data_IF_750298669479
#
_entry.id   IF_750298669479
#
_cell.length_a   1.000
_cell.length_b   1.000
_cell.length_c   1.000
_cell.angle_alpha   90.00
_cell.angle_beta   90.00
_cell.angle_gamma   90.00
#
_symmetry.space_group_name_H-M   'P 1'
#
loop_
_entity.id
_entity.type
_entity.pdbx_description
1 polymer ?
#
# COMPACT_ATOMS: atom_id res chain seq x y z
N UNK A 1 8.65 -5.79 17.10
CA UNK A 1 7.84 -4.54 17.15
C UNK A 1 6.58 -4.98 15.80
N UNK A 2 5.52 -3.71 15.97
CA UNK A 2 4.88 -3.50 14.97
C UNK A 2 5.31 -2.35 14.01
N UNK A 3 5.59 -2.64 12.55
CA UNK A 3 6.39 -1.80 11.50
C UNK A 3 4.76 -1.40 10.98
N UNK A 4 4.51 -0.22 10.11
CA UNK A 4 3.44 0.35 9.75
C UNK A 4 4.10 0.94 8.31
N UNK A 5 3.38 0.49 7.22
CA UNK A 5 3.83 0.75 5.86
C UNK A 5 2.72 1.10 5.12
N UNK A 6 2.32 1.90 4.32
CA UNK A 6 1.24 2.73 3.56
C UNK A 6 1.25 2.44 1.92
N UNK A 7 0.55 1.98 1.12
CA UNK A 7 0.00 1.58 -0.03
C UNK A 7 -0.74 2.21 -0.93
N UNK A 8 -1.12 2.70 -1.92
CA UNK A 8 -1.95 3.20 -3.17
C UNK A 8 -2.82 2.16 -3.77
N UNK A 9 -3.29 2.22 -4.07
CA UNK A 9 -4.29 2.31 -5.44
C UNK A 9 -5.34 2.97 -6.28
N UNK A 10 -5.51 3.41 -6.99
CA UNK A 10 -6.35 3.88 -8.03
C UNK A 10 -7.39 2.74 -8.15
N UNK A 11 -8.65 2.81 -7.14
CA UNK A 11 -9.59 1.37 -7.34
C UNK A 11 -11.17 2.44 -7.58
N UNK A 12 -11.60 1.67 -8.70
CA UNK A 12 -13.10 1.92 -9.38
C UNK A 12 -13.60 1.75 -8.31
N UNK A 13 -14.74 2.52 -8.01
CA UNK A 13 -15.74 2.71 -7.11
C UNK A 13 -16.36 1.07 -6.82
N UNK A 14 -16.36 0.18 -7.80
CA UNK A 14 -16.82 -1.19 -7.26
C UNK A 14 -15.95 -1.95 -6.69
N UNK A 15 -14.84 -1.87 -6.98
CA UNK A 15 -13.55 -2.25 -6.38
C UNK A 15 -13.62 -2.31 -5.30
N UNK A 16 -13.00 -1.18 -5.03
CA UNK A 16 -13.63 -0.10 -3.57
C UNK A 16 -14.67 -0.89 -2.86
N UNK A 17 -15.78 -0.58 -3.49
CA UNK A 17 -16.91 -1.85 -2.94
C UNK A 17 -16.87 -2.96 -2.62
N UNK A 18 -15.80 -3.46 -3.60
CA UNK A 18 -16.01 -4.89 -3.17
C UNK A 18 -14.60 -5.34 -1.72
N UNK A 19 -13.32 -4.11 -1.88
CA UNK A 19 -13.13 -4.12 -0.60
C UNK A 19 -13.92 -4.48 0.90
N UNK A 20 -14.45 -3.02 0.77
CA UNK A 20 -15.31 -3.24 1.42
C UNK A 20 -16.29 -3.94 2.43
N UNK A 21 -17.01 -4.42 1.26
CA UNK A 21 -17.57 -5.55 1.71
C UNK A 21 -17.17 -7.05 2.03
N UNK A 22 -15.79 -6.98 1.79
CA UNK A 22 -15.04 -8.26 2.29
C UNK A 22 -13.90 -7.76 3.73
N UNK A 23 -14.09 -6.55 4.38
CA UNK A 23 -13.89 -6.01 5.45
C UNK A 23 -13.84 -7.39 5.94
N UNK A 24 -12.36 -7.51 7.59
CA UNK A 24 -11.95 -8.51 7.97
C UNK A 24 -11.76 -9.57 7.11
N UNK A 25 -12.33 -9.76 5.86
CA UNK A 25 -11.78 -11.04 5.34
C UNK A 25 -9.79 -11.36 4.86
N UNK A 26 -9.68 -12.45 4.15
CA UNK A 26 -8.40 -12.40 3.90
C UNK A 26 -8.30 -11.82 2.31
N UNK A 27 -7.31 -11.37 1.63
CA UNK A 27 -7.51 -10.48 0.43
C UNK A 27 -6.07 -11.17 -0.09
N UNK A 28 -5.90 -11.75 -1.21
CA UNK A 28 -4.95 -12.51 -1.98
C UNK A 28 -4.59 -11.17 -3.06
N UNK A 29 -3.52 -10.86 -3.02
CA UNK A 29 -2.99 -10.13 -4.51
C UNK A 29 -1.59 -11.07 -5.03
N UNK A 30 -2.09 -10.61 -6.42
CA UNK A 30 -0.91 -11.46 -6.83
C UNK A 30 -0.03 -10.82 -7.95
N UNK A 31 0.45 -9.80 -7.30
CA UNK A 31 1.51 -8.61 -7.75
C UNK A 31 2.56 -8.45 -6.24
N UNK A 32 2.84 -7.52 -6.41
CA UNK A 32 3.93 -7.14 -5.75
C UNK A 32 3.27 -5.51 -5.23
N UNK A 33 3.32 -5.00 -3.78
CA UNK A 33 2.30 -4.06 -3.22
C UNK A 33 3.77 -2.97 -2.77
N UNK A 34 4.25 -1.60 -3.43
CA UNK A 34 4.73 -0.75 -3.34
C UNK A 34 3.73 -0.25 -2.22
N UNK A 35 4.81 -0.45 -0.73
CA UNK A 35 4.53 0.81 0.15
C UNK A 35 5.45 1.51 0.44
N UNK A 36 5.61 2.57 1.54
CA UNK A 36 6.43 3.19 2.36
C UNK A 36 6.05 3.79 3.66
N UNK A 37 7.09 3.65 4.86
CA UNK A 37 7.15 4.40 5.96
C UNK A 37 6.56 5.55 6.09
N UNK A 38 6.55 6.51 4.74
CA UNK A 38 6.12 8.11 5.05
C UNK A 38 4.83 8.23 4.41
N UNK A 39 4.01 8.65 5.09
CA UNK A 39 2.34 9.23 4.59
C UNK A 39 2.55 10.34 4.09
N UNK A 40 3.44 11.26 3.78
CA UNK A 40 3.37 12.36 3.38
C UNK A 40 3.87 11.77 1.47
N UNK A 41 4.49 10.96 1.32
CA UNK A 41 5.29 9.88 -0.03
C UNK A 41 3.87 9.70 -0.23
N UNK A 42 3.41 8.54 0.40
CA UNK A 42 2.24 7.98 0.11
C UNK A 42 0.82 8.64 -0.56
N UNK A 43 0.67 9.88 0.44
CA UNK A 43 -0.85 10.61 -0.05
C UNK A 43 -0.21 11.24 -1.12
N UNK A 44 1.06 11.93 -1.86
CA UNK A 44 1.46 12.50 -2.89
C UNK A 44 0.93 11.71 -4.23
N UNK A 45 1.02 10.54 -4.03
CA UNK A 45 0.79 9.17 -4.67
C UNK A 45 -0.85 9.28 -4.75
N UNK A 46 -1.72 8.88 -3.93
CA UNK A 46 -2.72 8.83 -3.95
C UNK A 46 -3.36 9.97 -4.62
N UNK A 47 -2.97 11.06 -4.25
CA UNK A 47 -3.70 12.76 -5.33
C UNK A 47 -4.97 12.97 -4.48
N UNK A 48 -5.25 14.35 -5.58
CA UNK A 48 -6.72 14.19 -4.80
C UNK A 48 -8.33 13.99 -5.36
N UNK A 49 -8.06 12.83 -5.80
CA UNK A 49 -9.19 11.80 -6.37
C UNK A 49 -9.67 12.61 -8.00
N UNK A 50 -9.38 13.33 -8.46
CA UNK A 50 -10.04 14.30 -9.39
C UNK A 50 -9.23 13.93 -11.06
N UNK A 51 -8.77 13.23 -10.92
CA UNK A 51 -8.02 12.56 -12.21
C UNK A 51 -9.01 12.13 -13.05
N UNK A 52 -9.61 11.07 -12.62
CA UNK A 52 -10.95 10.30 -13.40
C UNK A 52 -12.51 10.17 -12.88
N UNK A 53 -13.29 10.61 -13.89
CA UNK A 53 -14.53 9.95 -12.94
C UNK A 53 -14.56 8.63 -12.16
N UNK A 54 -15.33 8.24 -11.64
CA UNK A 54 -15.30 6.67 -11.20
C UNK A 54 -13.95 6.03 -10.74
N UNK A 55 -13.32 6.99 -10.12
CA UNK A 55 -12.10 6.53 -9.40
C UNK A 55 -12.14 7.33 -7.94
N UNK A 56 -11.47 6.68 -6.96
CA UNK A 56 -11.49 6.67 -5.55
C UNK A 56 -10.19 6.53 -5.37
N UNK A 57 -9.60 8.10 -4.69
CA UNK A 57 -8.22 8.16 -4.25
C UNK A 57 -8.19 7.90 -2.78
N UNK A 58 -7.35 6.21 -2.37
CA UNK A 58 -7.45 5.55 -1.24
C UNK A 58 -5.78 4.94 -0.85
N UNK A 59 -5.77 5.72 0.43
CA UNK A 59 -4.48 5.47 1.57
C UNK A 59 -4.75 4.09 2.31
N UNK A 60 -4.26 3.17 1.62
CA UNK A 60 -4.18 1.75 2.61
C UNK A 60 -3.09 2.06 3.64
N UNK A 61 -3.41 1.79 5.45
CA UNK A 61 -2.55 1.66 6.24
C UNK A 61 -2.08 0.05 6.47
N UNK A 62 -0.81 -0.78 6.01
CA UNK A 62 -0.40 -1.76 5.94
C UNK A 62 0.45 -1.89 7.51
N UNK A 63 -0.52 -2.75 8.08
CA UNK A 63 0.31 -3.52 9.60
C UNK A 63 0.88 -4.58 9.65
N UNK A 64 2.33 -4.90 10.30
CA UNK A 64 2.74 -6.01 10.00
C UNK A 64 3.74 -6.49 11.04
N UNK A 65 3.89 -7.63 11.13
CA UNK A 65 4.57 -8.27 12.13
C UNK A 65 5.46 -8.59 12.43
N UNK A 66 7.27 -8.18 12.87
CA UNK A 66 8.06 -8.09 11.98
C UNK A 66 8.99 -8.84 12.92
N UNK A 67 8.03 -9.65 13.59
CA UNK A 67 8.41 -11.11 14.52
C UNK A 67 8.85 -12.58 13.93
N UNK A 68 7.62 -12.65 12.20
CA UNK A 68 7.03 -13.73 11.96
C UNK A 68 8.93 -13.89 11.29
N UNK A 69 9.01 -15.11 10.94
CA UNK A 69 9.82 -16.44 10.54
C UNK A 69 9.47 -15.74 8.87
N UNK A 70 8.72 -15.92 8.34
CA UNK A 70 8.44 -15.55 7.25
C UNK A 70 8.55 -13.79 6.46
N UNK A 71 8.88 -13.17 5.94
CA UNK A 71 9.15 -11.76 5.86
C UNK A 71 8.74 -11.93 4.09
N UNK A 72 7.56 -11.83 3.81
CA UNK A 72 7.38 -12.14 2.53
C UNK A 72 7.28 -10.15 1.96
N UNK A 73 8.43 -9.68 2.61
CA UNK A 73 8.47 -8.08 2.36
C UNK A 73 9.91 -7.76 2.28
N UNK A 74 10.46 -6.45 1.44
CA UNK A 74 11.75 -5.60 1.57
C UNK A 74 11.61 -4.76 1.71
N UNK A 75 12.24 -3.92 2.69
CA UNK A 75 12.99 -2.59 2.69
C UNK A 75 14.05 -2.36 1.18
N UNK A 76 13.49 -1.65 0.51
CA UNK A 76 14.12 -1.25 -0.93
C UNK A 76 14.99 -0.06 -0.79
N UNK A 77 14.77 0.85 0.21
CA UNK A 77 15.05 1.99 0.17
C UNK A 77 16.57 2.46 -0.23
N UNK A 78 17.18 1.44 0.21
CA UNK A 78 19.15 1.08 -0.01
C UNK A 78 19.47 0.57 -1.46
N UNK A 79 18.21 -0.09 -2.37
CA UNK A 79 18.94 -0.46 -3.46
C UNK A 79 17.72 0.41 -4.48
N UNK A 80 16.56 1.28 -4.29
CA UNK A 80 15.84 2.04 -5.27
C UNK A 80 17.26 3.18 -5.48
N UNK A 81 16.29 3.69 -6.94
CA UNK A 81 17.15 5.18 -7.33
C UNK A 81 16.06 6.09 -6.49
N UNK A 82 14.95 5.91 -6.29
CA UNK A 82 14.24 6.90 -5.03
C UNK A 82 14.72 6.68 -3.64
N UNK A 83 15.55 6.78 -3.33
CA UNK A 83 15.45 6.89 -1.84
C UNK A 83 15.37 7.57 -1.22
N UNK A 84 14.40 8.68 -0.83
CA UNK A 84 13.83 9.64 -0.35
C UNK A 84 11.84 8.34 -0.10
N UNK A 85 12.14 7.85 -0.74
CA UNK A 85 10.54 7.02 -1.20
C UNK A 85 10.36 6.31 0.45
N UNK A 86 11.61 5.66 1.01
CA UNK A 86 11.68 4.87 1.91
C UNK A 86 10.31 3.64 1.52
N UNK A 87 10.97 2.74 0.66
CA UNK A 87 10.27 1.86 -0.19
C UNK A 87 10.07 0.43 0.94
N UNK A 88 9.07 0.18 1.04
CA UNK A 88 8.75 -1.71 1.86
C UNK A 88 8.29 -2.37 0.23
N UNK A 89 8.67 -3.14 -0.23
CA UNK A 89 8.18 -3.23 -1.29
C UNK A 89 7.54 -5.34 -0.90
N UNK A 90 6.11 -5.81 -0.99
CA UNK A 90 5.19 -7.09 -0.51
C UNK A 90 4.85 -7.64 -1.56
N UNK A 91 5.58 -8.99 -1.36
CA UNK A 91 5.40 -10.66 -2.11
C UNK A 91 3.47 -11.16 -2.18
#
# INVERSE_FOLDING_TARGET
MLSNGVSRQHLKADELQQLKDNAGRLISMNTFIPTTYDEDVASRFAGDGSFSPNFESILFEVRINTNSDTKPYANIKELSFMKHEDEVLFQ
#
